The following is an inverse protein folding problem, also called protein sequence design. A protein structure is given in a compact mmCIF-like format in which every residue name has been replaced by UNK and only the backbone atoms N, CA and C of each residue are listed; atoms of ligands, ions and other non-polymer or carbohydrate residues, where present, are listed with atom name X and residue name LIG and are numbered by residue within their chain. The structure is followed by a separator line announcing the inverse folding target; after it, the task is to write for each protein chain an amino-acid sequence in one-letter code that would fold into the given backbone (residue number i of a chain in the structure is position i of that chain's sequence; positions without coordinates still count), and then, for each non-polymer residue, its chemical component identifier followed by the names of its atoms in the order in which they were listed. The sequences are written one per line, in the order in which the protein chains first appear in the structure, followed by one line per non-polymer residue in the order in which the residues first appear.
data_IF_659212018776
#
_entry.id   IF_659212018776
#
_cell.length_a   1.000
_cell.length_b   1.000
_cell.length_c   1.000
_cell.angle_alpha   90.00
_cell.angle_beta   90.00
_cell.angle_gamma   90.00
#
_symmetry.space_group_name_H-M   'P 1'
#
loop_
_entity.id
_entity.type
_entity.pdbx_description
1 polymer ?
#
# COMPACT_ATOMS: atom_id res chain seq x y z
N UNK A 1 -1.26 -45.42 23.99
CA UNK A 1 -0.31 -44.51 22.56
C UNK A 1 -0.02 -44.60 21.65
N UNK A 2 -1.59 -43.82 21.30
CA UNK A 2 -1.45 -44.04 19.13
C UNK A 2 -0.84 -43.76 18.60
N UNK A 3 -0.58 -43.87 17.45
CA UNK A 3 0.94 -43.42 16.32
C UNK A 3 -0.11 -43.11 14.99
N UNK A 4 0.40 -41.39 14.80
CA UNK A 4 -0.35 -41.27 13.75
C UNK A 4 0.95 -40.73 13.04
N UNK A 5 1.06 -41.54 11.56
CA UNK A 5 1.77 -40.77 10.48
C UNK A 5 1.60 -39.58 9.77
N UNK A 6 2.08 -38.84 9.33
CA UNK A 6 1.84 -37.96 8.54
C UNK A 6 2.84 -37.68 7.47
N UNK A 7 2.65 -37.30 6.07
CA UNK A 7 3.92 -36.97 5.40
C UNK A 7 3.09 -35.10 4.85
N UNK A 8 4.50 -34.60 5.27
CA UNK A 8 4.61 -33.20 5.27
C UNK A 8 5.19 -32.78 3.40
N UNK A 9 4.93 -31.77 3.34
CA UNK A 9 5.21 -31.32 1.56
C UNK A 9 5.74 -30.04 1.78
N UNK A 10 6.62 -29.67 0.81
CA UNK A 10 7.00 -28.05 0.49
C UNK A 10 5.72 -27.67 -0.38
N UNK A 11 5.46 -26.27 -0.27
CA UNK A 11 4.36 -25.89 -0.97
C UNK A 11 5.03 -25.93 -2.56
N UNK A 12 5.44 -26.37 -3.17
CA UNK A 12 6.34 -27.22 -4.72
C UNK A 12 5.35 -28.15 -5.25
N UNK A 13 5.63 -28.73 -3.92
CA UNK A 13 5.30 -30.57 -3.46
C UNK A 13 4.05 -30.14 -3.98
N UNK A 14 3.16 -29.40 -3.36
CA UNK A 14 1.76 -29.46 -3.13
C UNK A 14 1.09 -29.99 -4.69
N UNK A 15 -0.06 -30.64 -4.91
CA UNK A 15 -0.42 -30.65 -5.70
C UNK A 15 -1.39 -29.38 -6.35
N UNK A 16 -1.71 -29.09 -7.37
CA UNK A 16 -2.18 -27.88 -7.70
C UNK A 16 -3.15 -27.34 -7.07
N UNK A 17 -4.75 -28.27 -6.63
CA UNK A 17 -5.99 -28.22 -5.80
C UNK A 17 -5.09 -27.31 -4.59
N UNK A 18 -4.35 -28.30 -4.35
CA UNK A 18 -3.66 -27.81 -2.53
C UNK A 18 -3.12 -26.74 -2.22
N UNK A 19 -2.31 -26.36 -3.67
CA UNK A 19 -1.41 -24.97 -3.57
C UNK A 19 -2.71 -23.91 -3.95
N UNK A 20 -3.58 -23.85 -4.21
CA UNK A 20 -5.02 -23.18 -4.45
C UNK A 20 -5.71 -22.81 -2.93
N UNK A 21 -5.39 -23.74 -2.15
CA UNK A 21 -5.95 -24.11 -0.75
C UNK A 21 -5.54 -23.46 -0.10
N UNK A 22 -3.78 -23.94 -0.23
CA UNK A 22 -3.23 -23.16 0.67
C UNK A 22 -2.71 -21.41 0.52
N UNK A 23 -3.14 -20.96 -0.99
CA UNK A 23 -2.99 -19.63 -1.18
C UNK A 23 -3.76 -18.83 -0.67
N UNK A 24 -5.71 -19.18 -0.94
CA UNK A 24 -6.44 -19.00 0.07
C UNK A 24 -6.74 -18.83 1.09
N UNK A 25 -5.93 -19.34 1.85
CA UNK A 25 -6.04 -19.58 3.01
C UNK A 25 -5.00 -18.52 3.94
N UNK A 26 -4.25 -17.76 3.06
CA UNK A 26 -3.10 -17.27 3.20
C UNK A 26 -3.14 -16.30 2.49
N UNK A 27 -4.07 -15.63 1.74
CA UNK A 27 -3.86 -14.37 1.24
C UNK A 27 -3.70 -13.23 1.81
N UNK A 28 -3.83 -12.58 3.09
CA UNK A 28 -2.90 -11.47 3.44
C UNK A 28 -1.78 -11.82 4.21
N UNK A 29 -0.95 -12.91 4.12
CA UNK A 29 0.21 -13.44 4.38
C UNK A 29 1.16 -12.15 4.48
N UNK A 30 1.70 -11.54 3.31
CA UNK A 30 2.47 -10.78 3.31
C UNK A 30 1.95 -8.94 3.50
N UNK A 31 0.62 -9.01 4.17
CA UNK A 31 -0.01 -7.83 4.23
C UNK A 31 -0.84 -7.81 5.64
N UNK A 32 -0.07 -8.72 6.76
CA UNK A 32 -0.51 -9.10 7.72
C UNK A 32 0.17 -8.20 8.79
N UNK A 33 1.32 -6.98 8.82
CA UNK A 33 2.01 -6.52 9.29
C UNK A 33 2.89 -5.09 8.73
N UNK A 34 2.62 -3.76 8.45
CA UNK A 34 3.82 -3.18 8.06
C UNK A 34 3.97 -2.87 6.97
N UNK A 35 3.31 -3.81 6.14
CA UNK A 35 4.18 -3.70 4.40
C UNK A 35 4.29 -2.03 3.69
N UNK A 36 3.30 -1.11 4.43
CA UNK A 36 2.94 -0.01 3.93
C UNK A 36 4.68 0.98 4.61
N UNK A 37 5.48 0.48 5.66
CA UNK A 37 6.49 1.25 6.53
C UNK A 37 7.26 2.41 5.42
N UNK A 38 7.33 1.62 4.00
CA UNK A 38 8.70 2.07 3.23
C UNK A 38 7.52 3.25 2.77
N UNK A 39 6.45 3.29 2.37
CA UNK A 39 6.00 4.20 1.60
C UNK A 39 5.31 5.61 2.50
N UNK A 40 5.34 5.49 3.56
CA UNK A 40 4.96 6.55 4.77
C UNK A 40 6.77 7.01 5.01
N UNK A 41 7.47 5.98 4.57
CA UNK A 41 9.08 6.76 4.81
C UNK A 41 9.69 7.87 3.36
N UNK A 42 8.89 7.33 2.25
CA UNK A 42 8.72 7.90 1.20
C UNK A 42 8.25 8.98 1.21
N UNK A 43 6.99 9.19 1.62
CA UNK A 43 6.44 10.30 2.29
C UNK A 43 7.06 11.00 2.63
N UNK A 44 7.39 10.88 4.02
CA UNK A 44 7.81 11.89 4.91
C UNK A 44 9.70 12.10 4.32
N UNK A 45 9.79 11.90 3.64
CA UNK A 45 11.31 11.54 2.83
C UNK A 45 10.69 13.38 1.64
N UNK A 46 9.50 13.09 1.00
CA UNK A 46 8.90 13.63 0.22
C UNK A 46 8.31 14.98 0.70
N UNK A 47 8.18 15.02 2.23
CA UNK A 47 7.79 16.56 2.97
C UNK A 47 6.14 16.44 3.40
N UNK A 48 5.86 15.02 3.60
CA UNK A 48 4.35 14.75 3.67
C UNK A 48 4.56 13.49 4.68
N UNK A 49 3.26 14.16 5.49
CA UNK A 49 3.02 12.61 6.74
C UNK A 49 1.45 11.98 6.14
N UNK A 50 1.75 11.15 6.30
CA UNK A 50 0.65 10.47 5.79
C UNK A 50 -0.18 9.96 7.35
N UNK A 51 -1.65 10.26 7.67
CA UNK A 51 -1.94 10.02 9.01
C UNK A 51 -3.00 9.08 8.92
N UNK A 52 -3.39 8.50 7.73
CA UNK A 52 -4.28 7.22 7.78
C UNK A 52 -4.91 6.84 6.30
N UNK A 53 -4.72 5.68 6.38
CA UNK A 53 -5.54 5.10 4.79
C UNK A 53 -6.37 3.87 5.16
N UNK A 54 -7.07 3.98 4.25
CA UNK A 54 -7.75 2.78 3.78
C UNK A 54 -8.62 2.66 2.51
N UNK A 55 -7.88 1.08 2.16
CA UNK A 55 -8.21 0.70 1.07
C UNK A 55 -9.34 -0.26 0.69
N UNK A 56 -10.16 -0.60 1.38
CA UNK A 56 -11.58 -1.59 1.24
C UNK A 56 -12.69 -0.32 1.14
N UNK A 57 -13.79 0.07 2.10
CA UNK A 57 -14.74 0.78 1.46
C UNK A 57 -14.65 1.99 1.76
N UNK A 58 -13.89 2.46 2.48
CA UNK A 58 -13.65 4.23 2.47
C UNK A 58 -12.76 4.42 1.81
N UNK A 59 -11.55 4.21 1.13
CA UNK A 59 -10.98 4.07 -0.38
C UNK A 59 -10.21 6.03 0.00
N UNK A 60 -9.62 5.79 1.24
CA UNK A 60 -8.72 6.82 1.31
C UNK A 60 -7.23 6.81 1.25
N UNK A 61 -6.56 7.58 1.68
CA UNK A 61 -5.42 8.19 2.09
C UNK A 61 -5.04 9.94 2.49
N UNK A 62 -5.19 10.35 3.92
CA UNK A 62 -4.79 11.27 4.39
C UNK A 62 -3.26 11.75 4.32
N UNK A 63 -2.96 12.95 4.30
CA UNK A 63 -1.88 13.52 4.40
C UNK A 63 -1.51 14.90 4.46
N UNK A 64 -0.98 15.42 5.74
CA UNK A 64 -0.34 16.96 5.72
C UNK A 64 1.21 17.03 5.30
N UNK A 65 1.11 18.21 5.11
CA UNK A 65 2.75 18.96 4.89
C UNK A 65 3.26 18.99 6.22
N UNK A 66 4.44 18.63 6.27
CA UNK A 66 5.58 18.55 7.14
C UNK A 66 6.01 20.01 7.38
N UNK A 67 5.95 20.59 6.00
CA UNK A 67 6.46 21.98 5.82
C UNK A 67 5.49 22.84 5.30
N UNK A 68 5.75 22.70 3.83
CA UNK A 68 4.96 23.59 2.95
C UNK A 68 4.72 22.76 1.72
N UNK A 69 4.09 23.13 0.73
CA UNK A 69 3.74 22.66 -0.71
C UNK A 69 4.68 22.75 -1.38
N UNK A 70 6.13 24.12 -1.54
CA UNK A 70 6.75 24.28 -1.94
C UNK A 70 8.50 23.68 -1.80
N UNK A 71 8.22 22.99 -0.84
CA UNK A 71 9.26 22.22 0.13
C UNK A 71 8.31 20.61 -0.62
N UNK A 72 8.06 20.33 -0.58
CA UNK A 72 7.52 18.69 -0.45
C UNK A 72 7.43 18.94 -2.24
N UNK A 73 7.28 19.24 -3.21
CA UNK A 73 7.11 19.65 -4.47
C UNK A 73 8.89 19.41 -4.97
N UNK A 74 9.27 19.88 -4.47
CA UNK A 74 11.37 20.29 -4.61
C UNK A 74 11.26 18.99 -4.26
N UNK A 75 10.95 18.15 -2.64
CA UNK A 75 12.01 17.01 -2.26
C UNK A 75 11.18 15.90 -3.77
N UNK A 76 9.87 16.31 -4.08
CA UNK A 76 9.48 15.04 -5.41
C UNK A 76 10.23 15.06 -6.56
N UNK A 77 10.44 16.46 -6.98
CA UNK A 77 11.25 16.48 -7.27
C UNK A 77 13.00 16.12 -7.68
N UNK A 78 13.34 15.66 -6.41
CA UNK A 78 14.57 15.08 -6.05
C UNK A 78 14.95 13.90 -6.23
N UNK A 79 14.25 13.18 -5.48
CA UNK A 79 13.99 11.65 -5.02
C UNK A 79 13.27 10.82 -5.93
N UNK A 80 11.73 11.60 -6.78
CA UNK A 80 11.10 10.55 -6.95
C UNK A 80 11.23 10.58 -8.69
N UNK A 81 11.11 9.27 -9.17
CA UNK A 81 11.04 9.17 -10.84
C UNK A 81 10.41 9.69 -11.53
N UNK A 82 11.11 10.46 -12.70
CA UNK A 82 9.99 11.42 -13.69
C UNK A 82 8.97 10.66 -13.95
N UNK A 83 8.60 9.16 -14.09
CA UNK A 83 7.22 8.80 -14.70
C UNK A 83 6.43 8.74 -13.23
N UNK A 84 6.44 8.71 -12.30
CA UNK A 84 5.53 8.79 -10.83
C UNK A 84 4.63 9.46 -11.08
N UNK A 85 3.38 9.04 -10.22
CA UNK A 85 2.17 9.92 -10.39
C UNK A 85 2.25 11.25 -9.46
N UNK A 86 2.78 10.82 -8.57
CA UNK A 86 3.94 11.78 -7.62
C UNK A 86 4.39 13.07 -8.16
N UNK A 87 5.46 12.77 -9.36
CA UNK A 87 5.89 13.81 -10.11
C UNK A 87 5.32 13.82 -11.22
N UNK A 88 4.11 13.62 -11.91
CA UNK A 88 2.73 14.28 -12.41
C UNK A 88 2.37 15.46 -11.58
N UNK A 89 1.71 14.78 -10.56
CA UNK A 89 1.06 15.92 -9.34
C UNK A 89 1.85 17.09 -9.53
N UNK A 90 3.09 17.01 -9.44
CA UNK A 90 3.73 17.69 -8.88
C UNK A 90 4.15 19.03 -10.02
N UNK A 91 4.52 18.48 -10.84
CA UNK A 91 4.47 19.00 -12.52
C UNK A 91 3.59 19.92 -12.47
N UNK A 92 2.44 19.75 -12.29
CA UNK A 92 0.85 20.00 -12.43
C UNK A 92 0.89 21.21 -11.76
N UNK A 93 1.22 20.74 -10.09
CA UNK A 93 1.35 22.18 -9.28
C UNK A 93 2.06 23.08 -9.57
N UNK A 94 3.51 22.77 -9.98
CA UNK A 94 4.27 23.75 -10.72
C UNK A 94 3.76 24.63 -11.80
N UNK A 95 3.05 24.34 -12.45
CA UNK A 95 2.33 25.06 -13.76
C UNK A 95 1.78 26.04 -13.53
N UNK A 96 0.78 25.40 -12.31
CA UNK A 96 -0.55 26.12 -12.34
C UNK A 96 -0.31 26.88 -11.00
N UNK A 97 0.46 27.27 -10.48
CA UNK A 97 1.14 27.91 -9.23
C UNK A 97 1.78 29.27 -9.91
N UNK A 98 2.78 28.60 -11.24
CA UNK A 98 3.37 29.76 -12.06
C UNK A 98 2.39 30.83 -12.82
N UNK A 99 1.72 29.99 -13.74
CA UNK A 99 0.77 30.48 -14.26
C UNK A 99 -0.01 31.38 -13.37
N UNK A 100 -0.56 31.11 -12.52
CA UNK A 100 -1.47 32.60 -11.65
C UNK A 100 -0.07 33.55 -10.93
N UNK A 101 0.44 33.10 -10.87
CA UNK A 101 1.64 34.49 -10.35
C UNK A 101 2.37 35.50 -11.46
N UNK A 102 2.53 34.35 -12.46
CA UNK A 102 2.77 35.19 -13.83
C UNK A 102 1.55 36.40 -14.31
N UNK A 103 0.61 35.53 -14.65
CA UNK A 103 -0.31 36.40 -14.94
C UNK A 103 -1.46 37.14 -13.95
N UNK A 104 -1.01 37.35 -12.73
CA UNK A 104 -1.66 38.47 -11.87
C UNK A 104 -0.92 39.65 -12.03
N UNK A 105 -2.36 40.74 -11.80
CA UNK A 105 -1.79 41.99 -12.16
C UNK A 105 -1.25 42.47 -11.79
N UNK A 106 -0.52 43.65 -11.86
CA UNK A 106 0.71 44.28 -11.65
C UNK A 106 0.29 46.41 -11.58
N UNK A 107 0.46 46.83 -10.44
CA UNK A 107 0.39 47.92 -10.34
C UNK A 107 1.83 49.07 -11.04
N UNK A 108 1.43 50.75 -11.07
CA UNK A 108 2.16 51.10 -11.68
C UNK A 108 3.50 50.94 -11.36
N UNK A 109 3.74 50.43 -10.04
CA UNK A 109 5.54 50.11 -9.86
C UNK A 109 5.65 48.61 -10.31
N UNK A 110 4.90 48.14 -10.81
CA UNK A 110 5.18 46.37 -11.00
C UNK A 110 5.24 45.79 -9.95
N UNK A 111 4.57 46.28 -8.84
CA UNK A 111 4.13 45.56 -7.60
C UNK A 111 3.05 44.31 -8.10
N UNK A 112 3.00 43.30 -7.37
CA UNK A 112 1.48 42.58 -7.09
C UNK A 112 0.16 43.52 -7.22
N UNK A 113 -0.79 43.78 -7.24
CA UNK A 113 -2.07 43.90 -6.75
C UNK A 113 -2.76 43.01 -5.99
N UNK A 114 -3.26 43.45 -4.97
CA UNK A 114 -4.00 42.65 -4.03
C UNK A 114 -3.06 41.21 -3.70
N UNK A 115 -2.39 41.49 -2.91
CA UNK A 115 -1.29 40.75 -2.60
C UNK A 115 -2.55 39.40 -1.62
N UNK A 116 -3.27 40.17 -0.80
CA UNK A 116 -4.45 39.02 -0.26
C UNK A 116 -5.35 38.02 -0.66
N UNK A 117 -5.47 38.34 -2.43
CA UNK A 117 -5.85 37.70 -2.96
C UNK A 117 -5.53 36.98 -3.67
N UNK A 118 -4.00 37.35 -4.06
CA UNK A 118 -3.38 36.00 -4.43
C UNK A 118 -2.47 34.85 -3.48
N UNK A 119 -2.63 35.30 -2.18
CA UNK A 119 -2.62 34.64 -1.06
C UNK A 119 -3.20 33.74 -1.00
N UNK A 120 -4.37 33.66 -1.01
CA UNK A 120 -5.89 33.01 -1.04
C UNK A 120 -6.13 32.31 -2.45
N UNK A 121 -5.40 32.80 -3.08
CA UNK A 121 -5.57 31.93 -5.08
C UNK A 121 -4.35 30.83 -4.24
N UNK A 122 -3.37 30.97 -3.92
CA UNK A 122 -2.27 29.78 -3.83
C UNK A 122 -2.39 28.87 -2.72
N UNK A 123 -3.03 29.41 -1.52
CA UNK A 123 -3.39 28.59 -0.62
C UNK A 123 -4.34 27.24 -1.51
N UNK A 124 -5.11 27.58 -2.11
CA UNK A 124 -5.98 26.98 -2.85
C UNK A 124 -5.47 25.79 -3.73
N UNK A 125 -4.39 26.31 -4.09
CA UNK A 125 -3.55 25.22 -5.52
C UNK A 125 -2.89 24.61 -4.21
N UNK A 126 -2.19 25.19 -3.22
CA UNK A 126 -1.50 23.87 -2.14
C UNK A 126 -2.57 23.24 -1.80
N UNK A 127 -4.19 23.12 -1.38
CA UNK A 127 -4.75 22.50 -1.47
C UNK A 127 -4.83 21.24 -2.13
N UNK A 128 -4.71 21.90 -3.41
CA UNK A 128 -5.57 20.79 -4.75
C UNK A 128 -4.12 19.77 -4.45
N UNK A 129 -3.02 20.36 -4.29
CA UNK A 129 -1.69 19.92 -4.43
C UNK A 129 -1.75 18.81 -3.02
N UNK A 130 -1.99 19.17 -1.82
CA UNK A 130 -2.38 18.20 -1.28
C UNK A 130 -3.03 17.07 -1.31
N UNK A 131 -4.31 17.34 -1.88
CA UNK A 131 -5.66 16.21 -2.16
C UNK A 131 -4.93 15.42 -2.94
N UNK A 132 -4.60 16.12 -4.43
CA UNK A 132 -3.61 15.13 -5.44
C UNK A 132 -2.86 13.92 -5.08
N UNK A 133 -1.74 14.37 -4.46
CA UNK A 133 -0.78 14.02 -3.57
C UNK A 133 -1.37 12.64 -2.63
N UNK A 134 -2.38 12.92 -2.04
CA UNK A 134 -2.85 11.94 -0.94
C UNK A 134 -3.87 11.06 -2.29
N UNK A 135 -4.22 11.15 -3.17
CA UNK A 135 -4.73 10.25 -4.40
C UNK A 135 -3.58 9.46 -5.08
N UNK A 136 -2.15 9.97 -5.18
CA UNK A 136 -1.10 9.52 -6.10
C UNK A 136 -0.75 8.15 -4.70
N UNK A 137 -0.60 8.76 -3.35
CA UNK A 137 -0.27 7.34 -2.65
C UNK A 137 -1.36 6.74 -2.26
N UNK A 138 -2.11 6.89 -2.08
CA UNK A 138 -3.54 5.84 -2.16
C UNK A 138 -3.42 5.25 -2.76
N UNK A 139 -3.11 5.33 -4.45
CA UNK A 139 -3.07 4.35 -5.74
C UNK A 139 -1.43 3.47 -5.62
N UNK A 140 -0.76 4.24 -4.80
CA UNK A 140 0.46 3.66 -4.74
C UNK A 140 0.37 2.14 -3.61
N UNK A 141 0.03 2.57 -2.72
CA UNK A 141 -0.68 1.94 -1.66
C UNK A 141 -1.65 0.71 -2.35
N UNK A 142 -2.24 0.87 -2.95
CA UNK A 142 -3.20 0.02 -3.43
C UNK A 142 -2.88 -1.15 -4.60
N UNK A 143 -1.54 -0.46 -4.95
CA UNK A 143 -0.84 -1.40 -6.30
C UNK A 143 -0.04 -2.00 -5.50
N UNK A 144 0.62 -1.54 -4.23
CA UNK A 144 1.54 -2.21 -3.33
C UNK A 144 1.01 -3.28 -2.53
N UNK A 145 -0.19 -3.39 -2.27
CA UNK A 145 -1.23 -4.39 -1.76
C UNK A 145 -1.65 -5.92 -2.75
N UNK A 146 -2.07 -4.78 -3.68
CA UNK A 146 -2.21 -5.97 -4.82
C UNK A 146 -0.77 -7.01 -4.97
N UNK A 147 -0.13 -6.01 -5.16
CA UNK A 147 1.44 -7.18 -5.69
C UNK A 147 1.83 -8.32 -4.92
N UNK A 148 1.75 -7.61 -2.98
CA UNK A 148 1.65 -7.97 -2.04
C UNK A 148 0.85 -9.49 -1.71
N UNK A 149 -0.15 -9.73 -2.08
CA UNK A 149 -1.39 -10.22 -1.82
C UNK A 149 -1.59 -11.57 -3.24
N UNK A 150 -0.87 -11.12 -4.28
CA UNK A 150 -0.86 -11.61 -5.61
C UNK A 150 -0.73 -13.59 -4.75
N UNK A 151 -1.08 -14.12 -5.54
CA UNK A 151 -0.50 -15.79 -5.80
C UNK A 151 0.54 -16.11 -5.64
N UNK A 152 1.30 -15.20 -6.61
CA UNK A 152 3.04 -15.51 -6.94
C UNK A 152 3.90 -15.03 -5.50
N UNK A 153 3.63 -13.95 -5.44
CA UNK A 153 4.20 -12.91 -4.18
C UNK A 153 3.95 -14.16 -3.24
N UNK A 154 2.63 -14.87 -2.44
CA UNK A 154 2.35 -15.58 -1.87
C UNK A 154 3.08 -16.52 -1.25
N UNK A 155 3.42 -17.44 -3.10
CA UNK A 155 3.84 -18.61 -3.28
C UNK A 155 5.50 -18.34 -2.85
N UNK A 156 5.95 -17.65 -3.28
CA UNK A 156 7.50 -17.14 -2.94
C UNK A 156 7.91 -16.90 -1.61
N UNK A 157 6.62 -16.47 -1.04
CA UNK A 157 6.81 -16.42 0.69
C UNK A 157 6.65 -17.54 1.38
N UNK A 158 5.42 -18.04 1.13
CA UNK A 158 6.04 -19.53 1.69
C UNK A 158 6.88 -20.65 1.49
N UNK A 159 7.55 -20.25 0.27
CA UNK A 159 8.61 -21.06 -0.16
C UNK A 159 9.55 -20.90 0.38
N UNK A 160 10.01 -19.32 0.50
CA UNK A 160 11.19 -18.84 1.14
C UNK A 160 11.30 -19.35 2.77
N UNK A 161 10.08 -19.21 3.60
CA UNK A 161 9.92 -19.38 4.71
C UNK A 161 10.07 -21.11 4.92
N UNK A 162 10.00 -22.11 3.80
CA UNK A 162 10.00 -23.21 4.32
C UNK A 162 9.00 -23.62 5.14
N UNK A 163 7.77 -23.53 5.13
CA UNK A 163 7.04 -23.91 5.72
C UNK A 163 6.59 -25.24 5.18
N UNK A 164 5.77 -26.07 5.94
CA UNK A 164 5.65 -27.77 5.46
C UNK A 164 4.09 -27.49 5.39
N UNK A 165 3.24 -27.99 4.86
CA UNK A 165 1.97 -28.42 4.38
C UNK A 165 1.65 -30.56 4.55
N UNK A 166 0.84 -30.13 4.43
CA UNK A 166 -0.02 -31.55 4.36
C UNK A 166 -0.56 -31.56 3.30
N UNK A 167 -0.97 -33.28 2.77
CA UNK A 167 -1.04 -33.36 0.86
C UNK A 167 -2.14 -32.46 0.89
N UNK A 168 -3.14 -31.85 1.22
CA UNK A 168 -4.21 -31.19 1.60
C UNK A 168 -4.58 -29.35 1.39
N UNK A 169 -2.82 -29.19 1.71
CA UNK A 169 -2.68 -27.52 1.65
C UNK A 169 -2.65 -26.77 2.99
N UNK A 170 -3.01 -27.55 4.28
CA UNK A 170 -3.04 -26.73 5.25
C UNK A 170 -1.47 -26.91 6.24
N UNK A 171 -1.12 -26.04 6.43
CA UNK A 171 0.17 -25.34 7.16
C UNK A 171 0.22 -25.86 8.27
N UNK A 172 1.20 -26.65 8.27
CA UNK A 172 1.62 -27.96 9.46
C UNK A 172 2.46 -27.45 10.93
N UNK A 173 1.89 -26.32 10.99
CA UNK A 173 2.27 -25.05 12.47
C UNK A 173 1.75 -26.12 13.68
N UNK A 174 0.73 -26.62 13.92
CA UNK A 174 -0.01 -26.67 14.79
C UNK A 174 -0.07 -28.54 14.65
N UNK A 175 0.53 -29.24 14.60
CA UNK A 175 0.89 -30.81 14.77
C UNK A 175 -0.31 -31.49 15.57
N UNK A 176 -0.29 -30.80 16.49
CA UNK A 176 -0.94 -31.85 17.87
C UNK A 176 -2.50 -31.75 17.11
N UNK A 177 -2.99 -30.85 16.80
CA UNK A 177 -4.41 -30.60 16.10
C UNK A 177 -4.67 -31.22 15.32
N UNK A 178 -3.95 -31.74 14.15
CA UNK A 178 -3.95 -32.31 13.10
C UNK A 178 -3.95 -33.38 13.34
N UNK A 179 -4.18 -34.10 14.63
CA UNK A 179 -4.14 -35.65 15.04
C UNK A 179 -6.04 -36.00 15.52
N UNK A 180 -6.27 -34.90 15.61
CA UNK A 180 -7.87 -35.02 16.43
C UNK A 180 -8.83 -35.09 15.49
N UNK A 181 -8.47 -34.24 14.19
CA UNK A 181 -10.06 -33.77 13.17
C UNK A 181 -9.76 -35.65 12.30
N UNK A 182 -8.63 -36.75 12.37
CA UNK A 182 -9.11 -37.71 11.71
C UNK A 182 -9.89 -38.57 12.32
N UNK A 183 -10.50 -38.36 13.81
CA UNK A 183 -11.62 -39.48 14.53
C UNK A 183 -12.87 -39.46 13.79
N UNK A 184 -13.28 -40.48 12.85
CA UNK A 184 -14.97 -40.12 12.41
C UNK A 184 -15.49 -40.15 13.25
N UNK A 185 -16.45 -39.32 13.05
CA UNK A 185 -17.77 -39.07 13.50
C UNK A 185 -18.18 -40.59 13.38
N UNK A 186 -18.39 -41.09 14.10
CA UNK A 186 -18.94 -42.61 14.40
C UNK A 186 -20.43 -42.16 14.95
N UNK A 187 -21.21 -41.13 13.87
CA UNK A 187 -22.67 -41.60 14.20
C UNK A 187 -23.37 -42.87 13.86
N UNK A 188 -23.39 -43.37 15.37
CA UNK A 188 -23.99 -44.45 15.48
C UNK A 188 -25.19 -44.18 15.27
N UNK A 189 -25.99 -45.00 13.95
CA UNK A 189 -27.73 -44.82 14.17
C UNK A 189 -28.30 -45.84 15.17
N UNK A 190 -29.23 -44.77 15.62
CA UNK A 190 -30.49 -45.65 16.20
C UNK A 190 -31.44 -44.73 15.94
#
# INVERSE_FOLDING_TARGET
MKTIQLNLYHFSELSERAQKKALADHQDFNVSHSWWDWLYADAEEAGLKITGFDLDRACYCNAEFIHDAIYTATQVRLNHGEKTETMQVTVAFWERRDHTVNTWTRDVHGELENAEELDTALDSIEDDYLKAMSIAYLRLLDKVYDELTSDGAIAESLTANKYWFTSDGKIATRIDRLSTEKEPSTASGN
#
